data_IF_089095069939
#
_entry.id   IF_089095069939
#
_cell.length_a   1.000
_cell.length_b   1.000
_cell.length_c   1.000
_cell.angle_alpha   90.00
_cell.angle_beta   90.00
_cell.angle_gamma   90.00
#
_symmetry.space_group_name_H-M   'P 1'
#
loop_
_entity.id
_entity.type
_entity.pdbx_description
1 polymer ?
#
# COMPACT_ATOMS: atom_id res chain seq x y z
N UNK A 1 16.71 -10.91 21.73
CA UNK A 1 16.22 -10.84 21.34
C UNK A 1 16.55 -10.45 20.86
N UNK A 2 16.46 -10.50 19.80
CA UNK A 2 16.22 -10.12 19.34
C UNK A 2 15.05 -9.68 18.90
N UNK A 3 15.30 -9.18 19.02
CA UNK A 3 14.74 -8.48 18.25
C UNK A 3 14.92 -7.56 17.70
N UNK A 4 15.69 -8.04 16.35
CA UNK A 4 15.60 -7.69 15.49
C UNK A 4 14.68 -7.87 14.42
N UNK A 5 13.90 -8.06 14.69
CA UNK A 5 12.61 -8.37 14.30
C UNK A 5 11.94 -7.08 13.18
N UNK A 6 12.08 -6.97 12.63
CA UNK A 6 11.29 -5.53 12.04
C UNK A 6 10.30 -6.37 11.43
N UNK A 7 9.56 -5.19 12.11
CA UNK A 7 8.07 -5.83 12.33
C UNK A 7 6.94 -4.94 11.35
N UNK A 8 7.26 -4.82 10.08
CA UNK A 8 6.73 -3.71 9.06
C UNK A 8 6.26 -4.85 8.21
N UNK A 9 5.05 -4.28 7.54
CA UNK A 9 3.76 -5.04 6.93
C UNK A 9 3.39 -3.91 5.74
N UNK A 10 3.62 -4.34 4.64
CA UNK A 10 3.76 -3.54 3.58
C UNK A 10 2.56 -3.85 2.86
N UNK A 11 1.72 -2.49 2.24
CA UNK A 11 0.08 -3.33 1.46
C UNK A 11 0.09 -2.46 0.45
N UNK A 12 -0.43 -3.48 -0.70
CA UNK A 12 -0.53 -2.37 -1.90
C UNK A 12 -2.02 -2.31 -1.86
N UNK A 13 -2.37 -1.29 -3.12
CA UNK A 13 -3.59 -0.86 -3.34
C UNK A 13 -3.18 -0.20 -4.81
N UNK A 14 -4.89 -0.37 -5.51
CA UNK A 14 -5.14 0.47 -6.71
C UNK A 14 -4.82 2.02 -6.20
N UNK A 15 -4.77 2.68 -6.83
CA UNK A 15 -4.94 4.57 -6.84
C UNK A 15 -6.43 4.48 -6.83
N UNK A 16 -7.21 3.52 -7.74
CA UNK A 16 -8.45 3.99 -7.99
C UNK A 16 -9.38 3.66 -6.99
N UNK A 17 -8.87 2.65 -6.22
CA UNK A 17 -9.49 2.28 -4.86
C UNK A 17 -9.71 2.54 -3.54
N UNK A 18 -10.24 3.93 -3.52
CA UNK A 18 -10.31 4.84 -2.23
C UNK A 18 -10.69 3.99 -0.97
N UNK A 19 -11.52 3.12 -0.98
CA UNK A 19 -12.36 2.75 0.05
C UNK A 19 -11.32 1.91 0.79
N UNK A 20 -9.90 0.91 -0.16
CA UNK A 20 -8.92 0.37 0.65
C UNK A 20 -7.93 0.96 1.15
N UNK A 21 -7.52 2.67 0.04
CA UNK A 21 -6.53 3.20 1.19
C UNK A 21 -7.50 3.94 2.47
N UNK A 22 -8.57 4.06 2.59
CA UNK A 22 -8.93 4.36 3.99
C UNK A 22 -9.08 3.64 4.89
N UNK A 23 -9.41 2.49 4.48
CA UNK A 23 -8.98 1.12 5.74
C UNK A 23 -7.54 1.12 5.88
N UNK A 24 -6.82 1.19 5.46
CA UNK A 24 -5.14 1.14 5.47
C UNK A 24 -4.87 2.25 6.22
N UNK A 25 -5.67 3.41 6.08
CA UNK A 25 -5.05 4.54 7.25
C UNK A 25 -5.73 4.84 8.25
N UNK A 26 -7.15 4.28 7.93
CA UNK A 26 -7.44 3.49 9.55
C UNK A 26 -7.06 2.74 10.16
N UNK A 27 -6.08 1.92 9.76
CA UNK A 27 -5.11 0.83 10.48
C UNK A 27 -3.80 1.16 10.80
N UNK A 28 -3.40 2.76 10.67
CA UNK A 28 -2.19 3.12 11.23
C UNK A 28 -1.16 2.75 9.62
N UNK A 29 -1.38 2.43 8.62
CA UNK A 29 -0.57 2.58 7.58
C UNK A 29 -0.61 4.18 7.34
N UNK A 30 0.58 4.06 6.13
CA UNK A 30 1.28 5.39 6.05
C UNK A 30 1.59 5.03 4.34
N UNK A 31 1.37 5.81 3.64
CA UNK A 31 1.60 5.62 2.30
C UNK A 31 3.33 6.34 2.37
N UNK A 32 3.87 5.37 1.28
CA UNK A 32 5.20 5.30 1.03
C UNK A 32 5.24 5.60 -0.26
N UNK A 33 4.79 5.20 -1.02
CA UNK A 33 5.05 5.84 -2.66
C UNK A 33 4.21 5.11 -3.44
N UNK A 34 3.71 5.87 -4.57
CA UNK A 34 2.93 5.54 -5.85
C UNK A 34 3.65 4.86 -7.46
N UNK A 35 3.54 3.60 -7.33
CA UNK A 35 4.08 2.97 -8.82
C UNK A 35 3.01 3.05 -9.66
N UNK A 36 3.33 3.91 -10.19
CA UNK A 36 2.32 4.23 -11.99
C UNK A 36 2.69 3.20 -13.18
N UNK A 37 1.55 3.08 -13.59
CA UNK A 37 1.84 2.03 -14.93
C UNK A 37 1.90 0.56 -13.97
N UNK A 38 1.50 0.72 -12.82
CA UNK A 38 1.88 -1.04 -12.19
C UNK A 38 1.58 -2.30 -13.00
N UNK A 39 0.34 -1.76 -13.38
CA UNK A 39 -0.75 -3.02 -13.70
C UNK A 39 -1.76 -2.54 -14.85
N UNK A 40 -1.68 -3.17 -16.23
CA UNK A 40 -2.70 -2.82 -17.18
C UNK A 40 -4.15 -3.83 -17.06
N UNK A 41 -5.33 -3.38 -16.80
CA UNK A 41 -6.57 -4.05 -16.41
C UNK A 41 -7.80 -3.18 -17.05
N UNK A 42 -8.44 -3.73 -17.67
CA UNK A 42 -9.32 -3.38 -18.76
C UNK A 42 -9.37 -2.79 -19.30
N UNK A 43 -7.94 -2.97 -20.36
CA UNK A 43 -7.50 -1.31 -21.37
C UNK A 43 -7.11 -0.59 -20.91
N UNK A 44 -6.72 -0.01 -19.70
CA UNK A 44 -5.78 1.04 -18.68
C UNK A 44 -4.74 0.59 -17.96
N UNK A 45 -4.25 1.57 -17.37
CA UNK A 45 -2.93 1.30 -16.51
C UNK A 45 -3.46 1.48 -15.08
N UNK A 46 -3.16 1.17 -14.71
CA UNK A 46 -3.36 1.29 -13.30
C UNK A 46 -2.34 1.51 -12.12
N UNK A 47 -2.59 2.35 -11.02
CA UNK A 47 -0.98 2.84 -10.56
C UNK A 47 -1.33 1.65 -9.15
N UNK A 48 0.12 1.77 -8.56
CA UNK A 48 -0.26 0.88 -7.11
C UNK A 48 0.14 1.97 -5.97
N UNK A 49 -0.67 2.01 -5.05
CA UNK A 49 -0.18 2.67 -3.64
C UNK A 49 0.56 1.95 -2.60
N UNK A 50 1.77 2.23 -2.17
CA UNK A 50 1.76 1.48 -0.92
C UNK A 50 2.15 1.61 0.08
N UNK A 51 1.75 1.03 1.05
CA UNK A 51 1.19 2.04 2.31
C UNK A 51 2.25 0.66 3.34
N UNK A 52 2.74 1.15 4.23
CA UNK A 52 3.51 0.41 5.83
C UNK A 52 3.18 0.40 6.40
N UNK A 53 3.16 -0.05 7.83
CA UNK A 53 3.07 -0.06 9.04
C UNK A 53 3.91 -1.05 9.53
N UNK A 54 5.05 -0.26 10.67
CA UNK A 54 5.51 -0.82 11.77
C UNK A 54 5.17 -0.67 13.06
N UNK A 55 5.30 -1.90 12.93
CA UNK A 55 4.56 -2.89 14.47
C UNK A 55 5.04 -2.54 15.64
#
# INVERSE_FOLDING_TARGET
MNKHFIHKIEAGTSAKNIASQNVLKKSGFRFVEQQDNYIFLNGEWHSNLVFEKVI
#
